data_IF_088141972141
#
_entry.id   IF_088141972141
#
_cell.length_a   1.000
_cell.length_b   1.000
_cell.length_c   1.000
_cell.angle_alpha   90.00
_cell.angle_beta   90.00
_cell.angle_gamma   90.00
#
_symmetry.space_group_name_H-M   'P 1'
#
loop_
_entity.id
_entity.type
_entity.pdbx_description
1 polymer ?
#
# COMPACT_ATOMS: atom_id res chain seq x y z
N UNK A 1 19.68 -27.83 46.58
CA UNK A 1 20.76 -26.86 46.70
C UNK A 1 21.14 -26.37 45.42
N UNK A 2 20.89 -25.49 45.01
CA UNK A 2 21.11 -24.44 44.34
C UNK A 2 20.17 -23.43 43.39
N UNK A 3 19.56 -22.68 43.95
CA UNK A 3 18.70 -22.28 42.83
C UNK A 3 19.61 -20.71 42.77
N UNK A 4 19.64 -20.39 41.59
CA UNK A 4 19.92 -18.98 40.81
C UNK A 4 18.97 -18.50 39.67
N UNK A 5 18.23 -17.61 39.69
CA UNK A 5 18.48 -16.28 40.01
C UNK A 5 18.61 -15.92 38.51
N UNK A 6 17.59 -15.47 37.51
CA UNK A 6 17.61 -14.95 36.69
C UNK A 6 16.87 -13.93 36.55
N UNK A 7 17.12 -12.48 36.81
CA UNK A 7 16.12 -11.23 37.32
C UNK A 7 15.88 -10.63 36.06
N UNK A 8 14.43 -10.19 35.94
CA UNK A 8 14.16 -8.88 35.14
C UNK A 8 14.81 -8.77 34.01
N UNK A 9 13.86 -9.05 32.85
CA UNK A 9 14.08 -7.97 31.89
C UNK A 9 12.29 -8.29 30.93
N UNK A 10 11.49 -7.53 31.70
CA UNK A 10 9.76 -7.91 31.54
C UNK A 10 9.62 -6.50 31.61
N UNK A 11 10.16 -5.38 31.04
CA UNK A 11 10.34 -4.45 30.89
C UNK A 11 11.05 -3.39 29.96
N UNK A 12 9.99 -3.76 28.35
CA UNK A 12 10.21 -2.45 27.46
C UNK A 12 9.82 -2.71 26.05
N UNK A 13 8.48 -3.54 26.80
CA UNK A 13 7.25 -3.98 25.64
C UNK A 13 6.08 -2.72 25.56
N UNK A 14 6.11 -1.70 26.10
CA UNK A 14 5.02 -1.15 26.00
C UNK A 14 5.27 -0.14 25.30
N UNK A 15 6.13 0.27 24.75
CA UNK A 15 6.27 1.25 23.91
C UNK A 15 6.40 1.55 22.45
N UNK A 16 5.90 0.48 21.54
CA UNK A 16 5.47 0.60 20.32
C UNK A 16 4.32 0.75 19.99
N UNK A 17 3.18 0.96 21.11
CA UNK A 17 2.08 1.42 20.94
C UNK A 17 0.88 2.77 20.12
N UNK A 18 2.42 3.65 20.39
CA UNK A 18 2.31 4.85 20.00
C UNK A 18 2.82 5.68 19.13
N UNK A 19 3.79 4.71 18.44
CA UNK A 19 4.43 4.98 17.15
C UNK A 19 3.64 5.11 16.16
N UNK A 20 2.82 4.07 15.39
CA UNK A 20 2.07 4.08 14.12
C UNK A 20 1.13 5.32 14.18
N UNK A 21 0.06 5.66 14.99
CA UNK A 21 -0.19 7.11 14.43
C UNK A 21 0.48 8.53 14.63
N UNK A 22 1.39 8.74 15.69
CA UNK A 22 2.37 10.05 15.60
C UNK A 22 3.14 9.59 14.13
N UNK A 23 3.60 8.87 13.45
CA UNK A 23 3.86 8.90 12.72
C UNK A 23 3.50 9.19 11.42
N UNK A 24 1.89 8.78 11.50
CA UNK A 24 1.31 8.57 10.48
C UNK A 24 0.76 10.08 10.72
N UNK A 25 0.41 11.04 11.82
CA UNK A 25 0.38 12.63 11.57
C UNK A 25 1.22 13.51 11.31
N UNK A 26 2.56 12.83 11.24
CA UNK A 26 3.92 13.90 11.15
C UNK A 26 3.80 13.96 9.70
N UNK A 27 3.57 12.83 8.90
CA UNK A 27 3.93 12.66 7.63
C UNK A 27 2.27 13.00 6.77
N UNK A 28 1.39 13.30 7.14
CA UNK A 28 0.23 14.31 6.85
C UNK A 28 0.09 15.04 7.13
N UNK A 29 0.67 15.83 8.32
CA UNK A 29 1.06 17.30 8.81
C UNK A 29 2.01 18.13 7.65
N UNK A 30 2.17 19.23 8.51
CA UNK A 30 2.96 20.44 7.70
C UNK A 30 4.55 20.03 7.27
N UNK A 31 5.13 19.42 7.94
CA UNK A 31 6.32 18.83 7.87
C UNK A 31 6.40 17.49 6.71
N UNK A 32 5.57 16.62 6.19
CA UNK A 32 5.27 16.05 5.60
C UNK A 32 4.21 16.22 4.00
N UNK A 33 3.40 15.46 3.78
CA UNK A 33 3.09 15.59 2.75
C UNK A 33 1.59 16.96 2.67
N UNK A 34 0.94 17.90 3.86
CA UNK A 34 0.76 18.40 4.40
C UNK A 34 -0.76 17.78 4.04
N UNK A 35 -1.35 16.70 3.80
CA UNK A 35 -2.55 16.59 3.23
C UNK A 35 -3.91 16.99 4.43
N UNK A 36 -3.16 17.35 6.01
CA UNK A 36 -4.41 17.58 6.94
C UNK A 36 -4.76 19.36 6.76
N UNK A 37 -4.34 19.77 6.33
CA UNK A 37 -4.00 21.01 5.79
C UNK A 37 -5.52 21.45 4.46
N UNK A 38 -5.12 20.19 3.56
CA UNK A 38 -6.17 19.70 2.68
C UNK A 38 -7.58 19.85 3.27
N UNK A 39 -7.50 19.19 4.10
CA UNK A 39 -8.72 18.37 5.04
C UNK A 39 -9.64 19.86 5.68
N UNK A 40 -9.05 20.66 6.13
CA UNK A 40 -9.61 21.90 6.40
C UNK A 40 -10.14 22.97 5.95
N UNK A 41 -11.29 23.95 6.17
CA UNK A 41 -11.64 25.15 5.58
C UNK A 41 -10.47 25.92 5.03
N UNK A 42 -10.81 26.42 3.78
CA UNK A 42 -12.00 26.76 2.82
C UNK A 42 -11.56 25.16 1.99
N UNK A 43 -11.06 24.48 2.24
CA UNK A 43 -10.42 23.25 1.13
C UNK A 43 -11.54 22.33 1.19
N UNK A 44 -11.48 21.28 2.19
CA UNK A 44 -12.55 20.23 2.67
C UNK A 44 -11.95 19.01 1.75
N UNK A 45 -11.03 19.11 1.29
CA UNK A 45 -10.04 18.12 0.17
C UNK A 45 -10.31 16.78 0.87
N UNK A 46 -11.30 15.53 0.91
CA UNK A 46 -10.80 14.37 1.87
C UNK A 46 -10.97 13.21 0.56
N UNK A 47 -11.80 13.40 -0.77
CA UNK A 47 -12.09 12.81 -1.88
C UNK A 47 -12.99 12.20 -2.09
N UNK A 48 -13.99 13.13 -1.48
CA UNK A 48 -15.57 12.32 -1.45
C UNK A 48 -16.64 12.37 -2.72
N UNK A 49 -16.87 11.37 -3.00
CA UNK A 49 -17.31 10.59 -4.58
C UNK A 49 -16.02 10.38 -5.26
N UNK A 50 -14.95 10.21 -4.74
CA UNK A 50 -13.60 10.02 -5.54
C UNK A 50 -13.75 8.08 -5.28
N UNK A 51 -13.57 7.63 -6.23
CA UNK A 51 -13.27 5.94 -6.24
C UNK A 51 -11.81 5.78 -6.52
N UNK A 52 -11.42 5.15 -5.63
CA UNK A 52 -9.69 4.60 -5.40
C UNK A 52 -9.56 3.38 -5.39
N UNK A 53 -8.15 2.45 -5.72
CA UNK A 53 -7.85 1.42 -5.92
C UNK A 53 -7.04 0.78 -5.14
N UNK A 54 -6.84 -0.61 -4.50
CA UNK A 54 -5.58 -0.93 -3.88
C UNK A 54 -5.20 -2.37 -4.60
N UNK A 55 -4.05 -2.55 -5.03
CA UNK A 55 -3.60 -3.85 -5.42
C UNK A 55 -2.80 -3.93 -4.40
N UNK A 56 -2.66 -5.56 -4.20
CA UNK A 56 -1.61 -5.90 -3.06
C UNK A 56 -1.46 -7.72 -2.47
N UNK A 57 -0.88 -8.04 -2.40
CA UNK A 57 -0.74 -9.32 -1.94
C UNK A 57 -1.74 -9.92 -1.85
N UNK A 58 -2.34 -9.34 -0.46
CA UNK A 58 -3.47 -9.81 0.35
C UNK A 58 -4.53 -8.45 -0.10
N UNK A 59 -5.69 -8.62 1.14
CA UNK A 59 -6.37 -7.34 1.21
C UNK A 59 -6.69 -7.07 2.73
N UNK A 60 -7.77 -5.97 2.72
CA UNK A 60 -7.82 -5.38 3.95
C UNK A 60 -9.55 -6.14 4.72
N UNK A 61 -9.67 -6.68 5.52
CA UNK A 61 -10.69 -6.90 5.71
C UNK A 61 -11.61 -6.32 5.68
N UNK A 62 -13.05 -6.82 5.46
CA UNK A 62 -14.04 -6.07 5.13
C UNK A 62 -15.19 -7.12 5.65
N UNK A 63 -16.13 -5.81 6.15
CA UNK A 63 -17.43 -6.07 7.19
C UNK A 63 -18.24 -7.08 6.51
N UNK A 64 -18.72 -8.18 7.19
CA UNK A 64 -19.88 -8.60 6.39
C UNK A 64 -19.21 -9.99 5.48
N UNK A 65 -17.88 -9.84 5.08
CA UNK A 65 -17.29 -10.99 4.77
C UNK A 65 -16.47 -11.65 6.02
N UNK A 66 -15.73 -10.99 6.65
CA UNK A 66 -14.50 -11.41 7.47
C UNK A 66 -15.34 -11.62 9.15
N UNK A 67 -15.25 -12.23 9.83
CA UNK A 67 -15.35 -12.81 11.03
C UNK A 67 -14.21 -12.06 12.28
N UNK A 68 -13.02 -11.69 11.75
CA UNK A 68 -12.27 -11.51 12.66
C UNK A 68 -11.36 -10.42 11.86
N UNK A 69 -12.05 -9.14 12.34
CA UNK A 69 -11.75 -7.46 11.86
C UNK A 69 -10.52 -7.36 12.39
N UNK A 70 -8.90 -7.47 11.92
CA UNK A 70 -7.74 -7.16 12.60
C UNK A 70 -8.01 -6.03 13.02
N UNK A 71 -7.71 -5.40 13.91
CA UNK A 71 -6.91 -4.35 14.58
C UNK A 71 -7.47 -2.68 14.06
N UNK A 72 -8.48 -2.58 12.76
CA UNK A 72 -8.84 -1.50 12.03
C UNK A 72 -10.18 -1.59 11.87
N UNK A 73 -10.64 -0.60 13.20
CA UNK A 73 -12.74 -1.08 13.16
C UNK A 73 -13.12 0.20 12.75
N UNK A 74 -12.45 0.92 11.75
CA UNK A 74 -12.74 2.29 10.72
C UNK A 74 -12.27 2.25 9.48
N UNK A 75 -11.97 0.84 9.34
CA UNK A 75 -11.32 1.16 7.96
C UNK A 75 -12.48 0.05 6.82
N UNK A 76 -12.98 1.38 6.11
CA UNK A 76 -14.45 0.64 5.41
C UNK A 76 -14.13 1.01 4.24
N UNK A 77 -13.84 -0.52 3.46
CA UNK A 77 -13.35 -0.62 1.77
C UNK A 77 -15.10 -0.42 1.31
N UNK A 78 -14.97 0.17 -0.40
CA UNK A 78 -15.96 -0.12 -0.50
C UNK A 78 -16.73 -1.48 -1.14
N UNK A 79 -15.81 -2.15 -1.46
CA UNK A 79 -15.41 -3.83 -1.88
C UNK A 79 -13.96 -4.24 -1.45
N UNK A 80 -14.06 -5.90 -1.42
CA UNK A 80 -12.94 -5.92 -1.48
C UNK A 80 -12.96 -7.61 -2.39
N UNK A 81 -11.90 -8.08 -3.09
CA UNK A 81 -11.61 -8.82 -4.03
C UNK A 81 -10.45 -10.02 -4.09
N UNK A 82 -10.57 -11.03 -4.45
CA UNK A 82 -9.48 -11.81 -4.67
C UNK A 82 -9.37 -11.69 -6.44
N UNK A 83 -8.59 -11.34 -6.83
CA UNK A 83 -8.23 -11.01 -8.66
C UNK A 83 -9.36 -10.67 -8.64
N UNK A 84 -9.93 -11.01 -9.95
CA UNK A 84 -10.98 -10.58 -10.56
C UNK A 84 -12.21 -11.39 -10.24
N UNK A 85 -12.71 -11.73 -8.51
CA UNK A 85 -13.34 -12.13 -8.26
C UNK A 85 -13.95 -11.94 -6.86
N UNK A 86 -15.21 -12.26 -6.19
CA UNK A 86 -15.41 -11.64 -4.68
C UNK A 86 -14.42 -12.13 -3.91
N UNK A 87 -14.06 -11.73 -2.83
CA UNK A 87 -13.27 -12.38 -1.68
C UNK A 87 -14.26 -13.33 -1.79
N UNK A 88 -13.17 -14.18 -0.48
CA UNK A 88 -14.16 -15.19 0.50
C UNK A 88 -14.22 -14.84 1.45
N UNK A 89 -14.67 -15.50 2.23
CA UNK A 89 -14.80 -15.29 3.94
C UNK A 89 -13.35 -15.77 4.48
N UNK A 90 -12.88 -14.85 5.47
CA UNK A 90 -11.37 -14.93 6.26
C UNK A 90 -10.71 -15.40 5.27
N UNK A 91 -9.73 -14.84 4.25
CA UNK A 91 -9.10 -15.19 3.02
C UNK A 91 -8.45 -14.59 2.55
N UNK A 92 -6.99 -14.14 2.41
CA UNK A 92 -6.22 -13.63 1.92
C UNK A 92 -6.45 -12.22 2.79
N UNK A 93 -7.09 -12.09 3.47
CA UNK A 93 -6.84 -10.78 4.96
C UNK A 93 -4.95 -10.78 5.38
N UNK A 94 -4.72 -9.63 5.24
CA UNK A 94 -3.39 -9.16 5.07
C UNK A 94 -3.12 -8.08 6.43
N UNK A 95 -2.76 -7.73 7.19
CA UNK A 95 -2.33 -6.81 7.57
C UNK A 95 -1.36 -5.37 7.57
N UNK A 96 -0.66 -6.04 6.09
CA UNK A 96 0.22 -5.17 5.17
C UNK A 96 -1.10 -4.25 4.59
N UNK A 97 -1.73 -4.86 4.06
CA UNK A 97 -2.82 -4.39 3.12
C UNK A 97 -4.17 -3.63 3.77
N UNK A 98 -4.04 -3.99 5.10
CA UNK A 98 -4.70 -3.10 5.68
C UNK A 98 -4.34 -1.88 6.14
N UNK A 99 -3.13 -1.94 6.57
CA UNK A 99 -1.87 -0.69 7.00
C UNK A 99 -2.06 0.19 5.86
N UNK A 100 -1.64 0.08 4.67
CA UNK A 100 -1.99 0.75 3.25
C UNK A 100 -2.91 1.12 3.08
N UNK A 101 -4.06 0.73 3.24
CA UNK A 101 -5.23 1.22 3.13
C UNK A 101 -5.83 1.99 4.46
N UNK A 102 -5.63 1.70 5.58
CA UNK A 102 -5.76 2.73 6.63
C UNK A 102 -4.91 4.51 6.06
N UNK A 103 -3.45 4.31 5.67
CA UNK A 103 -3.34 5.38 4.93
C UNK A 103 -4.15 5.79 3.92
N UNK A 104 -4.34 5.54 3.12
CA UNK A 104 -5.32 6.01 2.14
C UNK A 104 -6.31 6.15 2.47
N UNK A 105 -7.45 5.35 3.07
CA UNK A 105 -9.03 6.09 3.39
C UNK A 105 -9.37 6.17 4.65
N UNK A 106 -8.38 5.44 5.81
CA UNK A 106 -8.74 5.73 7.12
C UNK A 106 -9.37 6.99 7.20
N UNK A 107 -10.83 6.94 8.08
CA UNK A 107 -11.79 8.08 8.55
C UNK A 107 -11.84 7.73 10.02
N UNK A 108 -11.03 6.96 10.55
CA UNK A 108 -10.81 7.14 12.17
C UNK A 108 -9.81 8.54 12.39
N UNK A 109 -10.29 9.07 13.76
CA UNK A 109 -9.72 10.55 13.91
C UNK A 109 -8.67 10.25 14.51
N UNK A 110 -8.04 9.36 14.76
CA UNK A 110 -6.37 9.31 15.26
C UNK A 110 -5.49 8.55 14.46
N UNK A 111 -5.98 8.32 13.36
CA UNK A 111 -5.13 7.89 12.23
C UNK A 111 -6.14 8.07 10.75
N UNK A 112 -6.47 8.95 10.73
CA UNK A 112 -6.78 9.64 9.08
C UNK A 112 -6.18 9.69 8.44
N UNK A 113 -6.63 9.18 7.16
CA UNK A 113 -5.58 8.60 6.01
C UNK A 113 -5.73 10.06 5.49
N UNK A 114 -4.69 10.03 3.82
CA UNK A 114 -4.95 10.94 3.12
C UNK A 114 -6.45 11.40 2.30
N UNK A 115 -6.79 10.60 1.74
CA UNK A 115 -8.40 10.30 1.44
C UNK A 115 -9.51 10.06 2.12
N UNK A 116 -10.04 10.37 3.53
CA UNK A 116 -10.88 9.51 4.44
C UNK A 116 -12.15 9.87 3.97
N UNK A 117 -12.65 10.23 2.63
CA UNK A 117 -13.65 10.16 1.92
C UNK A 117 -13.90 9.56 0.81
N UNK A 118 -12.87 9.07 0.34
CA UNK A 118 -12.72 8.26 -0.94
C UNK A 118 -13.18 7.15 -0.74
N UNK A 119 -13.75 6.30 -1.76
CA UNK A 119 -14.32 4.72 -1.69
C UNK A 119 -12.58 4.21 -2.80
N UNK A 120 -12.80 2.76 -1.30
CA UNK A 120 -11.79 2.38 -1.57
C UNK A 120 -11.88 0.48 -2.03
N UNK A 121 -11.34 0.83 -3.30
CA UNK A 121 -11.53 -0.84 -4.10
C UNK A 121 -10.29 -1.67 -4.11
N UNK A 122 -10.53 -2.69 -3.23
CA UNK A 122 -8.90 -3.51 -2.69
C UNK A 122 -9.29 -4.86 -3.26
N UNK A 123 -7.94 -5.14 -4.54
CA UNK A 123 -7.71 -6.89 -4.19
C UNK A 123 -6.26 -7.30 -3.96
N UNK A 124 -6.64 -8.52 -3.47
CA UNK A 124 -5.72 -9.13 -3.35
C UNK A 124 -4.95 -9.99 -4.52
N UNK A 125 -3.76 -9.99 -5.07
CA UNK A 125 -3.68 -11.12 -5.65
C UNK A 125 -3.57 -12.45 -4.94
N UNK A 126 -2.80 -12.62 -4.28
CA UNK A 126 -3.11 -14.17 -3.76
C UNK A 126 -1.05 -14.34 -3.50
N UNK A 127 -0.69 -15.51 -2.69
CA UNK A 127 0.36 -15.88 -1.98
C UNK A 127 1.09 -15.76 -3.46
N UNK A 128 2.41 -15.03 -3.37
CA UNK A 128 3.46 -14.76 -4.06
C UNK A 128 4.36 -16.19 -5.01
N UNK A 129 4.05 -17.21 -4.35
CA UNK A 129 4.40 -19.03 -4.62
C UNK A 129 3.09 -19.42 -5.49
N UNK A 130 2.25 -18.55 -5.61
CA UNK A 130 1.01 -19.12 -6.82
C UNK A 130 1.01 -18.29 -7.75
N UNK A 131 1.29 -17.11 -7.55
CA UNK A 131 0.77 -15.20 -8.58
C UNK A 131 2.25 -15.29 -9.00
N UNK A 132 2.04 -14.47 -10.39
CA UNK A 132 3.13 -13.08 -10.15
C UNK A 132 2.21 -12.20 -11.25
N UNK A 133 2.47 -11.59 -12.51
CA UNK A 133 2.62 -10.32 -13.20
C UNK A 133 0.72 -10.88 -14.38
N UNK A 134 0.93 -12.01 -13.91
CA UNK A 134 -0.79 -12.03 -14.82
C UNK A 134 -1.91 -11.90 -13.94
N UNK A 135 -1.10 -11.96 -12.56
CA UNK A 135 -2.53 -12.17 -11.63
C UNK A 135 -2.75 -10.95 -10.96
N UNK A 136 -1.83 -10.17 -11.27
CA UNK A 136 -1.48 -8.65 -10.72
C UNK A 136 -1.67 -7.54 -11.88
N UNK A 137 -1.82 -8.05 -12.99
CA UNK A 137 -2.44 -7.39 -13.78
C UNK A 137 -3.92 -7.38 -13.81
N UNK A 138 -4.23 -8.66 -13.66
CA UNK A 138 -6.08 -9.34 -13.72
C UNK A 138 -6.81 -8.68 -12.50
N UNK A 139 -6.12 -8.48 -11.55
CA UNK A 139 -6.30 -7.43 -9.75
C UNK A 139 -6.24 -6.71 -10.40
N UNK A 140 -4.94 -5.83 -11.26
CA UNK A 140 -5.34 -4.20 -11.74
C UNK A 140 -6.42 -3.59 -12.74
N UNK A 141 -6.49 -4.44 -13.71
CA UNK A 141 -7.50 -4.27 -14.44
C UNK A 141 -8.97 -4.46 -13.94
N UNK A 142 -9.55 -5.66 -13.12
CA UNK A 142 -10.34 -5.69 -11.88
C UNK A 142 -10.88 -4.44 -11.18
N UNK A 143 -10.01 -3.98 -10.60
CA UNK A 143 -10.24 -2.37 -9.78
C UNK A 143 -10.10 -1.77 -10.60
N UNK A 144 -9.65 -1.20 -11.37
CA UNK A 144 -9.93 -0.56 -12.46
C UNK A 144 -11.42 0.04 -12.95
N UNK A 145 -12.16 -1.58 -12.84
CA UNK A 145 -13.23 -1.55 -13.84
C UNK A 145 -13.96 -1.02 -12.85
N UNK A 146 -13.76 -1.17 -11.40
CA UNK A 146 -14.83 -1.14 -10.47
C UNK A 146 -15.34 0.69 -10.36
N UNK A 147 -16.95 0.77 -9.83
CA UNK A 147 -17.39 2.03 -9.85
C UNK A 147 -17.67 2.58 -11.21
N UNK A 148 -18.17 1.35 -11.78
CA UNK A 148 -18.35 1.82 -13.40
C UNK A 148 -17.54 2.33 -14.27
N UNK A 149 -15.73 1.72 -13.91
CA UNK A 149 -14.62 2.22 -14.76
C UNK A 149 -14.52 3.57 -14.19
N UNK A 150 -15.06 4.16 -13.10
CA UNK A 150 -14.41 5.50 -12.75
C UNK A 150 -13.88 5.21 -11.63
N UNK A 151 -12.44 4.78 -11.37
CA UNK A 151 -11.16 4.32 -10.47
C UNK A 151 -10.48 5.56 -10.76
N UNK A 152 -9.92 6.59 -10.39
CA UNK A 152 -8.89 7.53 -10.50
C UNK A 152 -7.36 7.22 -9.86
N UNK A 153 -7.20 6.65 -9.05
CA UNK A 153 -5.74 5.96 -8.76
C UNK A 153 -5.97 4.78 -7.65
N UNK A 154 -4.61 3.99 -8.59
CA UNK A 154 -4.74 2.56 -7.83
C UNK A 154 -2.86 2.66 -7.51
N UNK A 155 -3.50 2.15 -6.06
CA UNK A 155 -1.86 1.86 -5.47
C UNK A 155 -1.29 0.66 -5.65
N UNK A 156 -0.27 0.28 -5.30
CA UNK A 156 0.45 -1.21 -5.28
C UNK A 156 1.63 -0.63 -4.20
N UNK A 157 1.44 -1.24 -3.32
CA UNK A 157 2.36 -1.46 -2.14
C UNK A 157 4.00 -2.45 -2.15
N UNK A 158 3.41 -3.06 -3.23
CA UNK A 158 4.52 -4.34 -3.57
C UNK A 158 4.46 -4.11 -5.18
N UNK A 159 5.93 -5.09 -5.38
CA UNK A 159 5.91 -5.32 -6.94
C UNK A 159 6.53 -6.82 -6.85
N UNK A 160 7.44 -7.24 -8.23
CA UNK A 160 7.85 -8.45 -8.46
C UNK A 160 9.30 -8.66 -8.64
N UNK A 161 9.90 -9.37 -8.44
CA UNK A 161 11.85 -9.57 -8.40
C UNK A 161 11.57 -9.75 -9.91
N UNK A 162 13.00 -9.28 -10.63
CA UNK A 162 13.43 -9.79 -11.94
C UNK A 162 13.80 -10.82 -11.93
N UNK A 163 14.22 -11.43 -10.84
CA UNK A 163 14.49 -13.57 -11.24
C UNK A 163 13.58 -14.26 -11.39
N UNK A 164 11.88 -13.64 -11.01
CA UNK A 164 10.43 -14.14 -11.29
C UNK A 164 9.83 -14.10 -12.68
N UNK A 165 10.79 -12.89 -13.65
CA UNK A 165 10.18 -12.82 -14.96
C UNK A 165 10.63 -13.55 -15.58
N UNK A 166 9.56 -14.01 -16.52
CA UNK A 166 9.65 -15.26 -17.59
C UNK A 166 10.70 -14.77 -18.76
N UNK A 167 10.35 -13.70 -19.02
CA UNK A 167 12.07 -13.52 -19.95
C UNK A 167 13.48 -13.48 -19.86
N UNK A 168 13.79 -14.43 -20.62
CA UNK A 168 15.44 -15.08 -21.05
C UNK A 168 15.90 -13.99 -20.13
N UNK A 169 16.53 -12.35 -20.53
CA UNK A 169 16.91 -11.40 -20.13
C UNK A 169 15.82 -10.60 -19.36
N UNK A 170 16.05 -11.17 -18.21
CA UNK A 170 14.88 -9.98 -17.31
C UNK A 170 15.70 -8.92 -16.69
N UNK A 171 15.05 -7.56 -17.46
CA UNK A 171 15.66 -5.85 -17.38
C UNK A 171 14.44 -4.84 -17.05
N UNK A 172 15.08 -4.25 -16.61
CA UNK A 172 13.66 -3.23 -16.49
C UNK A 172 13.85 -2.29 -17.78
N UNK A 173 13.15 -2.59 -18.62
CA UNK A 173 13.08 -2.04 -19.78
C UNK A 173 11.50 -1.93 -20.64
N UNK A 174 10.94 -1.86 -19.54
CA UNK A 174 9.18 -1.03 -19.90
C UNK A 174 8.25 -2.60 -20.39
N UNK A 175 9.61 -3.67 -20.59
CA UNK A 175 8.57 -5.01 -21.48
C UNK A 175 8.17 -5.93 -20.13
N UNK A 176 8.50 -5.84 -18.81
CA UNK A 176 7.77 -6.97 -18.07
C UNK A 176 5.95 -6.50 -18.40
N UNK A 177 5.53 -8.16 -18.19
CA UNK A 177 4.09 -8.16 -18.54
C UNK A 177 2.99 -7.58 -17.47
N UNK A 178 3.92 -7.06 -16.12
CA UNK A 178 2.95 -5.88 -15.34
C UNK A 178 3.13 -4.49 -15.69
N UNK A 179 4.55 -4.01 -16.04
CA UNK A 179 4.58 -2.91 -16.43
C UNK A 179 4.03 -2.56 -18.01
N UNK A 180 3.94 -3.25 -18.98
CA UNK A 180 3.10 -3.21 -19.64
C UNK A 180 1.67 -3.16 -19.67
N UNK A 181 1.00 -3.86 -18.61
CA UNK A 181 -0.11 -4.12 -17.99
C UNK A 181 -0.64 -3.03 -17.50
N UNK A 182 0.18 -1.99 -16.82
CA UNK A 182 0.10 -1.05 -15.87
C UNK A 182 0.00 0.34 -16.70
N UNK A 183 0.70 0.56 -17.90
CA UNK A 183 0.92 1.35 -18.91
C UNK A 183 -0.14 1.16 -20.06
N UNK A 184 -0.79 0.04 -20.45
CA UNK A 184 -1.74 -0.41 -21.26
C UNK A 184 -3.30 0.48 -20.55
N UNK A 185 -3.23 -0.12 -19.29
CA UNK A 185 -4.61 -0.16 -18.16
C UNK A 185 -4.39 1.26 -17.91
N UNK A 186 -3.65 2.14 -17.50
CA UNK A 186 -3.49 3.62 -17.40
C UNK A 186 -4.19 4.22 -18.45
N UNK A 187 -3.79 4.06 -19.62
CA UNK A 187 -4.35 4.66 -20.54
C UNK A 187 -5.73 3.91 -21.10
N UNK A 188 -6.16 2.88 -21.14
CA UNK A 188 -7.26 2.60 -21.51
C UNK A 188 -8.60 2.92 -20.19
N UNK A 189 -7.97 2.77 -19.17
CA UNK A 189 -9.16 2.66 -17.87
C UNK A 189 -8.95 4.18 -17.17
N UNK A 190 -7.91 5.09 -17.63
CA UNK A 190 -8.00 6.52 -17.12
C UNK A 190 -7.51 6.78 -15.83
N UNK A 191 -6.55 6.28 -15.40
CA UNK A 191 -6.07 5.62 -14.01
C UNK A 191 -4.91 5.52 -13.49
N UNK A 192 -4.58 6.80 -12.57
CA UNK A 192 -3.51 6.42 -12.00
C UNK A 192 -2.76 5.39 -11.02
N UNK A 193 -1.69 5.00 -11.61
CA UNK A 193 -1.27 3.47 -10.87
C UNK A 193 0.19 4.14 -10.17
N UNK A 194 -0.28 4.12 -8.74
CA UNK A 194 0.74 4.34 -7.86
C UNK A 194 1.56 3.37 -7.44
N UNK A 195 3.03 3.09 -7.92
CA UNK A 195 3.66 2.05 -7.35
C UNK A 195 4.92 2.29 -6.67
N UNK A 196 5.01 1.68 -5.25
CA UNK A 196 6.23 1.20 -4.69
C UNK A 196 7.32 1.23 -5.39
N UNK A 197 8.20 2.35 -5.11
CA UNK A 197 9.90 1.98 -5.48
C UNK A 197 10.64 0.47 -4.52
N UNK A 198 11.81 0.71 -4.88
CA UNK A 198 12.77 0.10 -3.66
C UNK A 198 12.16 0.27 -2.03
N UNK A 199 11.80 -1.15 -1.76
CA UNK A 199 11.47 -0.98 -0.22
C UNK A 199 12.67 -2.04 0.74
N UNK A 200 13.04 -1.53 1.97
CA UNK A 200 13.73 -2.56 2.59
C UNK A 200 15.43 -2.70 1.64
N UNK A 201 15.41 -4.13 1.64
CA UNK A 201 16.87 -4.56 0.50
C UNK A 201 16.47 -4.26 -0.70
N UNK A 202 15.75 -3.61 -1.21
CA UNK A 202 14.71 -4.16 -2.64
C UNK A 202 14.66 -5.64 -3.18
N UNK A 203 14.36 -5.17 -4.72
CA UNK A 203 14.61 -6.59 -4.80
C UNK A 203 12.95 -6.99 -5.34
N UNK A 204 11.88 -5.55 -5.35
CA UNK A 204 10.85 -5.97 -6.35
C UNK A 204 10.42 -5.10 -7.71
N UNK A 205 11.62 -4.72 -8.31
CA UNK A 205 11.94 -3.98 -9.06
C UNK A 205 10.88 -3.59 -10.26
N UNK A 206 10.12 -4.66 -10.61
CA UNK A 206 8.56 -4.93 -11.71
C UNK A 206 7.63 -4.31 -10.72
N UNK A 207 6.74 -3.31 -11.22
CA UNK A 207 6.96 -2.24 -12.27
C UNK A 207 7.21 -1.14 -12.72
N UNK A 208 8.19 -0.29 -11.59
CA UNK A 208 8.88 0.30 -11.74
C UNK A 208 9.52 1.31 -13.11
N UNK A 209 9.49 0.34 -14.21
CA UNK A 209 10.08 0.94 -15.27
C UNK A 209 8.63 1.54 -16.37
N UNK A 210 7.44 1.65 -15.65
CA UNK A 210 6.47 2.14 -15.99
C UNK A 210 6.48 3.29 -16.68
N UNK A 211 5.70 3.47 -18.09
CA UNK A 211 5.52 5.23 -18.04
C UNK A 211 4.97 5.87 -18.16
N UNK A 212 3.46 5.53 -17.41
CA UNK A 212 2.39 6.19 -17.38
C UNK A 212 2.03 6.23 -15.76
N UNK A 213 2.68 6.02 -14.85
CA UNK A 213 2.22 6.17 -13.49
C UNK A 213 3.23 6.51 -12.39
N UNK A 214 3.27 6.43 -11.22
CA UNK A 214 4.37 7.37 -10.34
C UNK A 214 4.99 6.11 -9.90
N UNK A 215 6.43 6.12 -9.64
CA UNK A 215 6.70 5.47 -8.76
C UNK A 215 7.53 6.20 -7.26
N UNK A 216 7.02 5.45 -6.37
CA UNK A 216 6.93 6.34 -5.39
C UNK A 216 8.17 5.70 -4.17
N UNK A 217 9.05 6.04 -3.98
CA UNK A 217 10.25 6.32 -2.61
C UNK A 217 9.56 6.47 -0.95
N UNK A 218 10.32 6.13 -0.32
CA UNK A 218 9.98 7.01 1.42
C UNK A 218 11.08 8.07 1.59
N UNK A 219 10.72 9.20 1.98
CA UNK A 219 11.72 9.79 2.85
C UNK A 219 11.85 9.77 4.37
N UNK A 220 12.63 10.00 5.11
CA UNK A 220 12.90 10.41 6.46
C UNK A 220 13.35 11.71 6.87
N UNK A 221 12.73 12.10 7.54
CA UNK A 221 12.66 12.96 8.79
C UNK A 221 13.80 13.55 9.16
N UNK A 222 14.67 14.80 8.66
CA UNK A 222 15.75 15.68 9.28
C UNK A 222 15.32 17.13 9.76
N UNK A 223 15.82 16.90 11.19
CA UNK A 223 15.05 18.48 11.81
C UNK A 223 13.66 18.25 11.52
N UNK A 224 12.69 17.39 11.56
CA UNK A 224 11.80 17.48 12.19
C UNK A 224 10.81 17.25 10.52
N UNK A 225 11.57 17.38 9.80
CA UNK A 225 10.89 17.63 8.39
C UNK A 225 11.69 16.71 7.25
N UNK A 226 10.50 15.93 6.30
CA UNK A 226 10.69 14.85 5.42
C UNK A 226 11.32 15.30 3.89
N UNK A 227 12.79 15.83 4.59
CA UNK A 227 13.36 16.28 3.49
C UNK A 227 14.50 15.56 2.79
N UNK A 228 15.05 14.12 3.46
CA UNK A 228 16.05 13.35 2.97
C UNK A 228 15.46 11.49 2.34
N UNK A 229 16.01 11.45 1.38
CA UNK A 229 15.45 10.00 0.69
C UNK A 229 16.03 9.36 1.83
N UNK A 230 15.16 8.20 1.71
CA UNK A 230 15.78 6.92 2.97
C UNK A 230 16.83 6.28 2.54
N UNK A 231 17.63 5.56 3.39
CA UNK A 231 18.69 5.29 3.04
C UNK A 231 18.47 3.84 2.21
N UNK A 232 17.40 3.20 2.47
CA UNK A 232 16.19 1.97 1.99
C UNK A 232 16.12 2.20 0.49
N UNK A 233 15.76 2.97 0.33
CA UNK A 233 15.56 3.13 -1.17
C UNK A 233 16.94 2.83 -2.23
N UNK A 234 17.96 2.90 -1.77
CA UNK A 234 19.57 3.18 -2.04
C UNK A 234 20.13 1.52 -2.54
N UNK A 235 20.34 0.80 -1.81
CA UNK A 235 20.87 -0.69 -1.62
C UNK A 235 20.01 -1.62 -0.54
N UNK A 236 20.51 -2.62 -0.61
CA UNK A 236 20.07 -3.46 0.27
C UNK A 236 21.26 -3.36 1.59
N UNK A 237 22.33 -2.53 1.64
CA UNK A 237 23.51 -2.60 2.71
C UNK A 237 23.72 -0.63 2.12
N UNK A 238 22.76 -0.37 2.52
CA UNK A 238 23.05 1.20 2.16
C UNK A 238 24.57 1.46 3.44
N UNK A 239 25.71 2.16 2.74
CA UNK A 239 26.71 2.48 3.34
C UNK A 239 26.35 4.00 3.56
N UNK A 240 26.15 4.69 4.97
CA UNK A 240 25.60 6.12 5.28
C UNK A 240 26.22 6.64 5.80
#
# INVERSE_FOLDING_TARGET
>A
MGKKISWLIWGLSASWFIAPAQALDDSLGEAGINANQLHQPPYDLIGRKIAIGQVEIGRPSFFGIDKAISWNYKLLPAQVFYRDTPAKTDTDVDPHAAMVAGVMVSNDKTLKGVAPGARLYASAVGSPLKSGQPEECLSAQHVASQNGGDVRAINFSFGESLQRDSRSESILDGNALLTQCIDWSARVHNVLYVIAGNQGSGGIPIPTDHYNGITTAYSTQREGVFTKVDFANLSAAPLG
#
